data_IF_523845882344
#
_entry.id   IF_523845882344
#
_cell.length_a   1.000
_cell.length_b   1.000
_cell.length_c   1.000
_cell.angle_alpha   90.00
_cell.angle_beta   90.00
_cell.angle_gamma   90.00
#
_symmetry.space_group_name_H-M   'P 1'
#
loop_
_entity.id
_entity.type
_entity.pdbx_description
1 polymer ?
#
# COMPACT_ATOMS: atom_id res chain seq x y z
N UNK A 1 -13.37 16.16 -66.18
CA UNK A 1 -13.44 14.73 -66.04
C UNK A 1 -11.82 14.81 -65.28
N UNK A 2 -11.16 13.87 -64.26
CA UNK A 2 -11.61 13.55 -63.07
C UNK A 2 -10.38 13.98 -62.13
N UNK A 3 -11.54 13.53 -60.48
CA UNK A 3 -10.74 14.34 -59.48
C UNK A 3 -9.40 13.55 -58.75
N UNK A 4 -8.09 13.69 -58.98
CA UNK A 4 -7.07 12.39 -58.00
C UNK A 4 -7.82 13.20 -56.37
N UNK A 5 -7.63 11.73 -56.02
CA UNK A 5 -8.55 11.66 -54.09
C UNK A 5 -7.50 10.84 -53.87
N UNK A 6 -6.67 11.52 -52.45
CA UNK A 6 -6.58 10.55 -51.32
C UNK A 6 -5.86 8.73 -51.49
N UNK A 7 -4.27 8.96 -50.83
CA UNK A 7 -3.22 8.15 -50.79
C UNK A 7 -3.37 8.48 -48.90
N UNK A 8 -4.58 7.98 -48.15
CA UNK A 8 -4.55 7.99 -46.42
C UNK A 8 -4.31 5.90 -46.79
N UNK A 9 -2.90 5.58 -46.64
CA UNK A 9 -2.69 4.36 -46.14
C UNK A 9 -2.96 3.42 -45.12
N UNK A 10 -3.88 3.52 -44.82
CA UNK A 10 -4.15 2.50 -44.18
C UNK A 10 -3.71 1.18 -43.98
N UNK A 11 -2.98 1.20 -42.64
CA UNK A 11 -2.14 -0.16 -42.21
C UNK A 11 -3.29 -0.83 -41.60
N UNK A 12 -3.86 -1.53 -41.98
CA UNK A 12 -4.89 -1.89 -41.44
C UNK A 12 -4.20 -3.39 -41.52
N UNK A 13 -3.27 -3.79 -40.99
CA UNK A 13 -2.36 -5.14 -40.42
C UNK A 13 -3.35 -5.84 -39.44
N UNK A 14 -4.30 -6.67 -39.77
CA UNK A 14 -4.91 -7.71 -39.07
C UNK A 14 -3.56 -9.01 -39.25
N UNK A 15 -3.32 -9.12 -38.07
CA UNK A 15 -2.94 -10.33 -37.47
C UNK A 15 -3.80 -10.99 -36.24
N UNK A 16 -4.62 -11.91 -36.78
CA UNK A 16 -5.39 -12.80 -35.75
C UNK A 16 -4.40 -14.11 -35.23
N UNK A 17 -3.63 -13.41 -34.19
CA UNK A 17 -3.64 -14.69 -33.32
C UNK A 17 -4.52 -14.94 -32.82
N UNK A 18 -5.26 -16.29 -32.47
CA UNK A 18 -6.82 -17.17 -31.98
C UNK A 18 -6.19 -17.59 -30.88
N UNK A 19 -5.63 -16.63 -29.50
CA UNK A 19 -5.37 -17.04 -28.18
C UNK A 19 -6.65 -17.11 -28.12
N UNK A 20 -7.15 -18.50 -27.31
CA UNK A 20 -8.41 -18.30 -26.69
C UNK A 20 -8.18 -18.20 -25.60
N UNK A 21 -8.33 -16.66 -24.58
CA UNK A 21 -8.23 -16.77 -23.40
C UNK A 21 -9.33 -15.87 -22.93
N UNK A 22 -10.17 -15.93 -21.84
CA UNK A 22 -11.12 -14.98 -21.00
C UNK A 22 -11.23 -13.31 -21.48
N UNK A 23 -12.36 -13.21 -22.00
CA UNK A 23 -12.76 -11.80 -22.55
C UNK A 23 -13.63 -10.96 -20.99
N UNK A 24 -12.56 -9.78 -21.50
CA UNK A 24 -12.84 -8.81 -20.32
C UNK A 24 -14.26 -8.49 -20.33
N UNK A 25 -14.97 -8.72 -19.22
CA UNK A 25 -16.52 -7.65 -19.97
C UNK A 25 -16.55 -6.58 -20.12
N UNK A 26 -16.25 -5.58 -19.61
CA UNK A 26 -16.31 -4.54 -19.99
C UNK A 26 -15.12 -3.33 -20.29
N UNK A 27 -14.39 -4.33 -21.45
CA UNK A 27 -13.12 -3.67 -21.79
C UNK A 27 -13.14 -2.38 -22.52
N UNK A 28 -12.09 -1.73 -21.50
CA UNK A 28 -11.82 -0.24 -21.73
C UNK A 28 -9.90 -0.37 -22.37
N UNK A 29 -9.59 0.43 -23.22
CA UNK A 29 -7.98 0.00 -23.13
C UNK A 29 -7.54 1.84 -23.38
N UNK A 30 -6.42 1.46 -22.87
CA UNK A 30 -5.50 3.22 -22.65
C UNK A 30 -4.19 2.67 -22.88
N UNK A 31 -3.56 3.71 -23.94
CA UNK A 31 -2.24 3.76 -24.00
C UNK A 31 -1.54 4.42 -22.88
N UNK A 32 -0.53 3.97 -21.97
CA UNK A 32 0.18 4.74 -21.08
C UNK A 32 1.62 4.48 -21.50
N UNK A 33 2.86 5.66 -20.41
CA UNK A 33 3.97 5.80 -20.81
C UNK A 33 4.18 4.69 -19.27
N UNK A 34 5.35 3.77 -19.78
CA UNK A 34 5.86 2.78 -18.30
C UNK A 34 7.06 2.82 -18.90
N UNK A 35 7.95 3.08 -17.87
CA UNK A 35 9.50 3.28 -17.76
C UNK A 35 9.55 1.08 -17.45
N UNK A 36 11.07 1.60 -18.78
CA UNK A 36 11.90 -0.08 -18.97
C UNK A 36 12.71 -0.31 -20.16
N UNK A 37 13.81 -1.27 -20.05
CA UNK A 37 14.81 -1.21 -21.28
C UNK A 37 15.38 -2.36 -21.31
N UNK A 38 14.24 -3.96 -20.93
CA UNK A 38 14.70 -5.05 -21.42
C UNK A 38 13.50 -6.14 -21.24
N UNK A 39 13.61 -7.11 -22.01
CA UNK A 39 12.42 -8.02 -21.62
C UNK A 39 12.17 -8.75 -20.95
N UNK A 40 12.79 -8.55 -19.61
CA UNK A 40 12.49 -9.39 -18.43
C UNK A 40 11.62 -7.64 -17.50
N UNK A 41 11.62 -6.80 -18.16
CA UNK A 41 11.13 -5.71 -17.35
C UNK A 41 9.81 -5.72 -18.34
N UNK A 42 9.71 -6.05 -19.73
CA UNK A 42 8.22 -6.68 -20.27
C UNK A 42 7.37 -7.66 -19.19
N UNK A 43 8.30 -8.93 -19.45
CA UNK A 43 7.52 -9.90 -18.44
C UNK A 43 6.68 -9.32 -16.76
N UNK A 44 7.87 -8.36 -16.53
CA UNK A 44 7.37 -8.03 -14.66
C UNK A 44 6.35 -6.81 -15.27
N UNK A 45 6.33 -5.88 -15.94
CA UNK A 45 5.12 -4.61 -15.98
C UNK A 45 4.16 -5.42 -16.22
N UNK A 46 4.00 -6.71 -17.20
CA UNK A 46 2.41 -7.21 -17.47
C UNK A 46 2.15 -8.27 -16.87
N UNK A 47 3.04 -8.63 -16.21
CA UNK A 47 2.44 -9.66 -14.61
C UNK A 47 1.89 -9.07 -13.89
N UNK A 48 2.55 -7.63 -13.42
CA UNK A 48 2.02 -7.18 -12.69
C UNK A 48 0.62 -6.32 -12.78
N UNK A 49 0.59 -5.62 -13.86
CA UNK A 49 -0.73 -5.53 -14.77
C UNK A 49 -1.59 -5.98 -14.82
N UNK A 50 -1.53 -6.94 -14.68
CA UNK A 50 -2.11 -7.83 -15.79
C UNK A 50 -3.24 -9.04 -14.79
N UNK A 51 -4.27 -9.00 -14.90
CA UNK A 51 -5.19 -9.43 -13.67
C UNK A 51 -6.10 -10.30 -14.71
N UNK A 52 -6.65 -11.63 -14.46
CA UNK A 52 -7.50 -12.92 -14.85
C UNK A 52 -8.73 -12.03 -14.91
N UNK A 53 -9.25 -11.94 -16.43
CA UNK A 53 -10.81 -11.29 -16.38
C UNK A 53 -10.90 -9.65 -15.89
N UNK A 54 -9.55 -8.99 -15.58
CA UNK A 54 -9.89 -7.92 -14.82
C UNK A 54 -9.21 -6.33 -15.45
N UNK A 55 -7.80 -6.86 -16.16
CA UNK A 55 -6.82 -6.49 -16.61
C UNK A 55 -6.25 -7.38 -17.73
N UNK A 56 -6.06 -6.52 -18.88
CA UNK A 56 -4.53 -7.02 -19.69
C UNK A 56 -3.64 -6.38 -19.94
N UNK A 57 -2.09 -6.17 -19.74
CA UNK A 57 -1.30 -5.22 -20.21
C UNK A 57 0.03 -5.22 -20.87
N UNK A 58 -0.59 -5.27 -22.05
CA UNK A 58 0.85 -5.39 -22.97
C UNK A 58 1.85 -4.35 -23.28
N UNK A 59 3.04 -4.67 -23.07
CA UNK A 59 4.06 -3.35 -23.18
C UNK A 59 5.37 -3.42 -24.07
N UNK A 60 5.23 -2.86 -24.64
CA UNK A 60 6.03 -2.52 -25.90
C UNK A 60 7.51 -2.23 -25.49
N UNK A 61 8.72 -2.62 -25.77
CA UNK A 61 9.84 -2.53 -25.16
C UNK A 61 10.62 -1.23 -25.56
N UNK A 62 10.96 -0.73 -26.91
CA UNK A 62 10.93 -0.05 -28.40
C UNK A 62 10.24 1.33 -27.82
N UNK A 63 9.20 1.23 -27.70
CA UNK A 63 8.26 2.52 -27.65
C UNK A 63 7.86 2.65 -26.27
N UNK A 64 7.86 1.63 -25.44
CA UNK A 64 8.11 1.78 -24.09
C UNK A 64 6.92 2.34 -23.28
N UNK A 65 5.97 2.14 -24.18
CA UNK A 65 4.19 2.48 -24.06
C UNK A 65 3.37 1.11 -23.70
N UNK A 66 2.65 1.07 -22.46
CA UNK A 66 1.43 -0.07 -22.53
C UNK A 66 0.59 -0.16 -22.96
N UNK A 67 -0.52 -0.94 -23.71
CA UNK A 67 -1.63 -0.91 -23.95
C UNK A 67 -2.00 -1.97 -22.61
N UNK A 68 -3.24 -1.22 -21.62
CA UNK A 68 -3.90 -1.53 -20.41
C UNK A 68 -5.16 -1.49 -20.91
N UNK A 69 -5.74 -2.95 -21.51
CA UNK A 69 -7.06 -3.36 -21.18
C UNK A 69 -7.59 -3.58 -20.05
N UNK A 70 -8.98 -2.82 -19.68
CA UNK A 70 -9.78 -3.54 -18.61
C UNK A 70 -11.15 -3.42 -18.24
N UNK A 71 -11.73 -3.87 -17.07
CA UNK A 71 -13.33 -4.03 -16.67
C UNK A 71 -13.55 -2.44 -15.97
N UNK A 72 -13.99 -2.00 -17.07
CA UNK A 72 -13.85 -0.55 -16.21
C UNK A 72 -15.28 -0.31 -15.11
N UNK A 73 -16.31 -1.29 -15.00
CA UNK A 73 -16.55 -1.58 -14.10
C UNK A 73 -15.91 -1.87 -12.76
N UNK A 74 -15.11 -2.30 -12.99
CA UNK A 74 -14.41 -3.36 -11.60
C UNK A 74 -12.94 -2.32 -11.00
N UNK A 75 -12.22 -1.84 -12.43
CA UNK A 75 -11.35 -1.49 -12.12
C UNK A 75 -11.21 -0.41 -12.92
N UNK A 76 -9.53 0.03 -12.79
CA UNK A 76 -9.58 1.63 -13.75
C UNK A 76 -7.95 1.76 -13.80
N UNK A 77 -7.34 2.63 -14.92
CA UNK A 77 -5.66 2.48 -15.48
C UNK A 77 -5.15 3.08 -13.78
N UNK A 78 -5.77 3.78 -13.41
CA UNK A 78 -4.45 4.28 -11.92
C UNK A 78 -4.42 3.28 -10.77
N UNK A 79 -5.15 2.41 -10.53
CA UNK A 79 -5.11 1.07 -9.89
C UNK A 79 -4.06 0.12 -10.65
N UNK A 80 -4.19 0.00 -12.04
CA UNK A 80 -3.39 -1.24 -12.87
C UNK A 80 -1.91 -0.26 -12.66
N UNK A 81 -1.80 0.90 -12.74
CA UNK A 81 -0.32 1.68 -12.98
C UNK A 81 0.30 1.77 -11.57
N UNK A 82 -0.46 2.15 -10.25
CA UNK A 82 0.17 1.73 -8.82
C UNK A 82 0.93 -0.04 -8.93
N UNK A 83 -0.10 -1.03 -9.67
CA UNK A 83 0.52 -2.58 -9.39
C UNK A 83 2.09 -2.58 -9.88
N UNK A 84 1.78 -1.89 -11.16
CA UNK A 84 2.99 -1.65 -12.17
C UNK A 84 4.15 -1.33 -11.04
N UNK A 85 3.89 -0.10 -10.51
CA UNK A 85 4.61 0.58 -9.45
C UNK A 85 5.03 -0.56 -8.53
N UNK A 86 4.65 -0.83 -8.10
CA UNK A 86 4.55 -1.48 -6.50
C UNK A 86 5.39 -3.17 -7.53
N UNK A 87 5.81 -3.35 -8.58
CA UNK A 87 7.08 -3.95 -8.84
C UNK A 87 7.89 -3.64 -9.40
N UNK A 88 8.27 -2.09 -9.13
CA UNK A 88 9.41 -1.30 -9.40
C UNK A 88 9.36 -0.42 -10.63
N UNK A 89 8.31 -0.66 -11.52
CA UNK A 89 8.36 0.68 -12.61
C UNK A 89 7.24 1.58 -12.73
N UNK A 90 8.36 2.98 -12.51
CA UNK A 90 7.64 4.16 -12.70
C UNK A 90 6.70 4.24 -14.17
N UNK A 91 6.16 5.46 -14.25
CA UNK A 91 4.64 5.35 -15.23
C UNK A 91 4.46 7.38 -14.95
N UNK A 92 4.42 7.54 -15.97
CA UNK A 92 4.13 9.30 -16.09
C UNK A 92 3.72 9.99 -14.47
N UNK A 93 2.80 9.00 -14.19
CA UNK A 93 1.68 9.31 -13.32
C UNK A 93 2.23 8.88 -11.31
N UNK A 94 2.81 7.82 -11.54
CA UNK A 94 2.83 6.99 -10.18
C UNK A 94 4.83 6.74 -10.51
N UNK A 95 5.46 7.20 -9.57
CA UNK A 95 6.51 6.61 -9.15
C UNK A 95 6.71 5.24 -8.56
N UNK A 96 7.67 4.89 -8.50
CA UNK A 96 7.75 3.70 -7.87
C UNK A 96 9.06 3.49 -6.44
N UNK A 97 8.07 2.64 -5.44
CA UNK A 97 8.47 2.67 -4.23
C UNK A 97 10.17 2.09 -4.60
N UNK A 98 11.65 3.54 -3.89
CA UNK A 98 12.69 3.31 -4.07
C UNK A 98 13.55 1.87 -4.02
N UNK A 99 12.88 1.51 -2.43
CA UNK A 99 13.18 0.15 -2.83
C UNK A 99 12.43 -1.11 -3.34
N UNK A 100 11.44 -1.06 -3.97
CA UNK A 100 10.91 -1.71 -4.99
C UNK A 100 11.86 -1.72 -6.20
N UNK A 101 12.26 -0.11 -7.05
CA UNK A 101 12.55 0.13 -7.64
C UNK A 101 14.39 -0.38 -7.98
N UNK A 102 15.00 0.08 -6.15
CA UNK A 102 16.35 -0.59 -6.20
C UNK A 102 16.64 -1.69 -6.46
N UNK A 103 15.59 -2.77 -5.98
CA UNK A 103 15.80 -4.73 -6.25
C UNK A 103 15.67 -5.27 -7.66
N UNK A 104 14.98 -3.91 -8.27
CA UNK A 104 14.90 -4.53 -9.89
C UNK A 104 16.27 -5.11 -10.46
N UNK A 105 16.42 -6.09 -11.50
CA UNK A 105 17.64 -6.01 -11.98
C UNK A 105 18.26 -4.94 -12.44
N UNK A 106 19.82 -5.14 -13.11
CA UNK A 106 20.29 -3.59 -13.03
C UNK A 106 19.77 -3.62 -14.39
N UNK A 107 19.77 -4.40 -15.56
CA UNK A 107 18.51 -3.70 -17.04
C UNK A 107 17.90 -3.15 -16.78
N UNK A 108 16.47 -3.70 -15.71
CA UNK A 108 15.56 -2.47 -14.99
C UNK A 108 15.87 -1.53 -14.53
N UNK A 109 16.74 -1.07 -14.07
CA UNK A 109 16.91 0.14 -13.19
C UNK A 109 17.30 1.21 -14.26
N UNK A 110 16.75 1.86 -14.84
CA UNK A 110 16.53 3.26 -15.41
C UNK A 110 16.87 4.58 -14.61
N UNK A 111 17.26 5.73 -15.50
CA UNK A 111 17.46 6.98 -14.88
C UNK A 111 15.76 7.35 -14.82
N UNK A 112 16.18 7.90 -13.46
CA UNK A 112 14.38 8.00 -13.16
C UNK A 112 14.52 9.95 -12.76
N UNK A 113 13.74 10.70 -13.98
CA UNK A 113 13.77 12.04 -13.92
C UNK A 113 13.26 12.82 -12.70
N UNK A 114 14.01 13.03 -11.52
CA UNK A 114 14.14 13.80 -10.29
C UNK A 114 12.38 14.53 -9.96
N UNK A 115 11.68 14.07 -10.21
CA UNK A 115 10.68 14.70 -9.68
C UNK A 115 10.66 14.11 -7.90
N UNK A 116 11.09 15.48 -7.16
CA UNK A 116 12.11 15.76 -6.32
C UNK A 116 11.42 14.71 -4.83
N UNK A 117 11.87 12.94 -5.02
CA UNK A 117 11.65 12.41 -3.56
C UNK A 117 12.68 12.85 -2.62
N UNK A 118 12.55 13.38 -1.59
CA UNK A 118 13.54 13.79 -0.64
C UNK A 118 14.52 12.86 -0.04
N UNK A 119 15.81 13.39 -0.24
CA UNK A 119 17.18 11.94 -0.12
C UNK A 119 17.45 12.08 1.13
N UNK A 120 17.36 10.97 1.77
CA UNK A 120 18.40 10.87 3.16
C UNK A 120 19.30 9.60 3.00
N UNK A 121 20.70 10.29 2.66
CA UNK A 121 22.09 9.20 2.76
C UNK A 121 22.01 8.55 3.79
N UNK A 122 22.47 7.50 3.34
CA UNK A 122 23.09 6.49 4.48
C UNK A 122 24.48 6.61 3.93
N UNK A 123 25.71 6.66 5.50
CA UNK A 123 26.85 6.78 5.36
C UNK A 123 27.29 5.33 5.71
N UNK A 124 28.34 4.38 5.19
CA UNK A 124 28.50 3.17 4.71
C UNK A 124 29.70 2.84 6.06
N UNK A 125 29.77 1.60 6.39
CA UNK A 125 31.38 0.86 6.56
C UNK A 125 31.79 0.16 8.19
N UNK A 126 31.58 -0.98 8.44
CA UNK A 126 32.25 -2.42 7.70
C UNK A 126 31.99 -3.30 8.59
N UNK A 127 31.51 -4.57 8.05
CA UNK A 127 32.14 -6.26 7.62
C UNK A 127 32.60 -6.91 8.73
N UNK A 128 32.98 -8.53 9.27
CA UNK A 128 33.02 -9.56 8.05
C UNK A 128 32.23 -10.76 9.16
N UNK A 129 32.13 -11.53 8.11
CA UNK A 129 32.53 -13.50 8.13
C UNK A 129 30.92 -13.80 8.64
N UNK A 130 30.67 -14.99 8.55
CA UNK A 130 31.22 -16.52 7.75
C UNK A 130 30.06 -17.27 7.43
N UNK A 131 30.38 -18.55 6.25
CA UNK A 131 29.74 -19.33 5.35
C UNK A 131 28.73 -20.46 6.15
N UNK A 132 28.06 -20.81 5.71
CA UNK A 132 27.43 -22.30 5.34
C UNK A 132 26.63 -22.85 6.81
N UNK A 133 25.27 -23.76 7.00
CA UNK A 133 25.00 -24.75 5.81
C UNK A 133 23.53 -25.22 5.37
N UNK A 134 23.53 -25.44 4.75
CA UNK A 134 21.97 -26.36 4.44
C UNK A 134 21.43 -27.13 6.07
N UNK A 135 20.18 -27.61 6.15
CA UNK A 135 19.02 -28.73 5.78
C UNK A 135 17.79 -28.88 6.20
N UNK A 136 16.95 -29.13 5.25
CA UNK A 136 15.66 -29.89 5.16
C UNK A 136 14.38 -29.00 6.04
N UNK A 137 13.40 -29.75 5.51
CA UNK A 137 11.99 -29.57 5.58
C UNK A 137 11.41 -29.52 7.07
N UNK A 138 10.51 -28.58 7.21
CA UNK A 138 9.09 -29.10 7.99
C UNK A 138 7.72 -27.93 7.73
N UNK A 139 7.15 -28.72 6.86
CA UNK A 139 5.64 -28.16 6.50
C UNK A 139 5.31 -27.85 7.46
N UNK A 140 4.75 -27.26 7.65
CA UNK A 140 3.54 -26.55 8.88
C UNK A 140 2.61 -25.53 7.92
N UNK A 141 1.45 -25.75 7.96
CA UNK A 141 0.36 -24.63 7.57
C UNK A 141 0.41 -23.77 7.34
N UNK A 142 0.57 -22.95 6.25
CA UNK A 142 0.35 -21.49 6.28
C UNK A 142 -0.89 -20.97 6.38
N UNK A 143 -0.94 -21.13 7.73
CA UNK A 143 -2.03 -19.63 8.36
C UNK A 143 -1.80 -18.06 7.62
N UNK A 144 -2.17 -17.79 7.12
CA UNK A 144 -2.29 -16.45 6.22
C UNK A 144 -1.60 -15.47 7.42
N UNK A 145 -0.72 -15.58 7.83
CA UNK A 145 -0.42 -14.56 8.77
C UNK A 145 -0.67 -13.53 8.42
N UNK A 146 -2.01 -12.23 9.03
CA UNK A 146 -1.77 -10.75 8.71
C UNK A 146 -0.55 -9.86 9.13
N UNK A 147 -0.06 -9.75 8.27
CA UNK A 147 1.46 -8.89 8.08
C UNK A 147 1.09 -7.36 8.58
N UNK A 148 -0.17 -7.40 9.14
CA UNK A 148 -0.82 -6.16 9.66
C UNK A 148 -1.06 -6.01 11.13
N UNK A 149 -1.20 -7.42 11.36
CA UNK A 149 -1.57 -7.79 12.67
C UNK A 149 -0.25 -6.75 13.93
N UNK A 150 0.56 -7.11 13.72
CA UNK A 150 1.37 -6.50 14.96
C UNK A 150 1.02 -4.66 14.99
N UNK A 151 0.65 -4.30 13.36
CA UNK A 151 0.64 -2.78 13.84
C UNK A 151 -0.83 -2.60 14.20
N UNK A 152 -1.43 -3.48 13.88
CA UNK A 152 -3.00 -3.63 14.66
C UNK A 152 -2.57 -3.90 16.04
N UNK A 153 -2.08 -4.62 16.85
CA UNK A 153 -1.90 -5.22 18.16
C UNK A 153 -0.79 -3.87 18.78
N UNK A 154 -0.17 -3.36 18.30
CA UNK A 154 0.36 -2.12 18.94
C UNK A 154 -0.26 -0.85 18.58
N UNK A 155 -0.95 -0.60 18.17
CA UNK A 155 -2.48 0.34 18.11
C UNK A 155 -2.95 0.10 18.91
N UNK A 156 -3.74 -1.26 19.30
CA UNK A 156 -4.53 -0.90 20.41
C UNK A 156 -3.69 -0.69 21.54
N UNK A 157 -2.92 -0.95 21.44
CA UNK A 157 -2.23 -0.98 22.98
C UNK A 157 -1.55 0.41 23.48
N UNK A 158 -1.10 0.94 21.88
CA UNK A 158 -1.27 2.66 22.28
C UNK A 158 -2.56 3.27 22.58
N UNK A 159 -3.79 2.87 22.14
CA UNK A 159 -5.05 3.45 22.55
C UNK A 159 -5.61 3.14 23.79
N UNK A 160 -4.94 1.69 24.81
CA UNK A 160 -5.10 1.81 25.93
C UNK A 160 -4.49 2.59 26.93
N UNK A 161 -3.04 2.80 26.59
CA UNK A 161 -2.31 4.00 27.14
C UNK A 161 -3.08 5.22 27.42
N UNK A 162 -3.48 5.75 26.63
CA UNK A 162 -4.31 6.97 25.75
C UNK A 162 -5.38 7.03 26.83
N UNK A 163 -6.14 5.89 27.02
CA UNK A 163 -7.19 5.73 27.73
C UNK A 163 -6.92 5.81 29.48
N UNK A 164 -5.81 5.46 29.90
CA UNK A 164 -5.32 5.56 31.06
C UNK A 164 -4.86 6.53 31.61
N UNK A 165 -4.49 7.37 30.41
CA UNK A 165 -3.97 8.95 30.62
C UNK A 165 -2.35 8.53 30.94
N UNK A 166 -1.78 7.73 30.44
CA UNK A 166 -0.32 7.36 30.98
C UNK A 166 0.60 7.84 29.54
N UNK A 167 0.99 9.61 29.51
CA UNK A 167 1.89 9.54 28.42
C UNK A 167 2.72 8.69 28.05
N UNK A 168 3.93 8.30 29.41
CA UNK A 168 5.28 7.50 29.20
C UNK A 168 5.41 6.38 28.47
N UNK A 169 4.10 5.39 28.97
CA UNK A 169 3.27 4.18 28.26
C UNK A 169 2.72 4.36 27.12
N UNK A 170 2.12 5.39 26.47
CA UNK A 170 1.78 5.75 25.16
C UNK A 170 2.65 5.99 24.06
N UNK A 171 4.17 6.93 24.71
CA UNK A 171 5.15 7.23 24.19
C UNK A 171 5.86 5.93 23.92
N UNK A 172 6.00 5.08 25.26
CA UNK A 172 6.53 3.36 24.49
C UNK A 172 5.50 2.61 23.62
N UNK A 173 5.05 2.94 23.97
CA UNK A 173 3.77 2.04 22.70
C UNK A 173 3.90 2.53 21.45
N UNK A 174 3.65 4.07 20.93
CA UNK A 174 3.92 4.91 19.99
C UNK A 174 5.55 4.26 19.24
N UNK A 175 6.60 3.74 20.32
CA UNK A 175 7.87 3.45 19.41
C UNK A 175 7.89 2.20 19.01
N UNK A 176 7.18 1.13 19.73
CA UNK A 176 6.70 -0.38 19.34
C UNK A 176 5.64 0.06 18.15
N UNK A 177 4.65 0.51 18.01
CA UNK A 177 3.69 1.00 16.84
C UNK A 177 4.83 1.55 15.74
N UNK A 178 5.73 2.20 15.85
CA UNK A 178 6.70 3.00 15.17
C UNK A 178 7.65 1.71 14.31
N UNK A 179 7.96 1.11 15.15
CA UNK A 179 8.95 -0.15 14.64
C UNK A 179 8.02 -1.49 13.55
N UNK A 180 6.85 -1.71 14.32
CA UNK A 180 5.85 -2.31 13.04
C UNK A 180 5.58 -2.01 12.38
N UNK A 181 5.17 -0.37 12.34
CA UNK A 181 5.02 -0.08 10.74
C UNK A 181 6.08 -0.29 10.21
N UNK A 182 7.41 -0.26 10.28
CA UNK A 182 8.98 -0.07 9.60
C UNK A 182 9.02 -1.48 9.04
N UNK A 183 8.83 -2.36 9.85
CA UNK A 183 8.66 -4.03 9.88
C UNK A 183 7.52 -4.43 8.64
N UNK A 184 6.57 -3.73 8.29
CA UNK A 184 5.78 -4.54 7.26
C UNK A 184 6.55 -4.41 6.14
N UNK A 185 6.44 -5.43 5.45
CA UNK A 185 6.83 -5.85 3.95
C UNK A 185 5.78 -5.87 3.07
N UNK A 186 5.93 -4.89 2.20
CA UNK A 186 4.95 -4.29 1.41
C UNK A 186 4.27 -5.58 0.46
N UNK A 187 5.66 -6.37 -0.29
CA UNK A 187 4.94 -7.30 -1.07
C UNK A 187 4.84 -8.15 -0.63
N UNK A 188 4.48 -8.47 0.95
CA UNK A 188 3.41 -9.76 1.32
C UNK A 188 1.97 -9.48 1.53
N UNK A 189 1.72 -7.99 1.42
CA UNK A 189 0.28 -8.04 1.86
C UNK A 189 -0.60 -7.91 0.41
N UNK A 190 -2.03 -8.15 0.67
CA UNK A 190 -2.71 -8.86 -0.28
C UNK A 190 -3.21 -7.00 -0.97
N UNK A 191 -3.44 -7.00 -2.07
CA UNK A 191 -3.51 -6.22 -3.28
C UNK A 191 -4.40 -4.44 -2.11
N UNK A 192 -5.42 -5.03 -2.00
CA UNK A 192 -6.45 -4.41 -1.27
C UNK A 192 -5.65 -3.40 0.11
N UNK A 193 -4.46 -4.32 1.09
CA UNK A 193 -4.00 -3.79 1.90
C UNK A 193 -3.21 -2.95 1.92
N UNK A 194 -2.51 -3.50 0.22
CA UNK A 194 -1.11 -2.76 -0.03
C UNK A 194 -1.65 -1.36 -0.48
N UNK A 195 -2.54 -1.73 -0.92
CA UNK A 195 -2.93 -0.03 -2.03
C UNK A 195 -3.37 1.22 -0.57
N UNK A 196 -3.91 0.51 0.27
CA UNK A 196 -4.34 0.84 1.54
C UNK A 196 -3.12 1.49 2.71
N UNK A 197 -2.82 0.34 2.71
CA UNK A 197 -0.69 0.50 3.57
C UNK A 197 -0.68 1.74 2.52
N UNK A 198 0.11 2.30 1.32
CA UNK A 198 0.40 3.40 0.84
C UNK A 198 -0.13 4.40 0.61
N UNK A 199 -1.57 4.31 1.13
CA UNK A 199 -2.36 5.85 1.10
C UNK A 199 -1.30 6.42 3.05
N UNK A 200 -1.43 5.69 3.40
CA UNK A 200 -1.39 6.00 4.76
C UNK A 200 -0.19 6.05 5.77
N UNK A 201 0.77 5.42 4.68
CA UNK A 201 2.09 4.88 5.53
C UNK A 201 3.12 5.86 5.85
N UNK A 202 3.24 7.23 5.32
CA UNK A 202 3.57 8.23 5.61
C UNK A 202 3.21 8.69 6.67
N UNK A 203 1.72 9.33 6.56
CA UNK A 203 1.28 10.38 7.58
C UNK A 203 1.26 9.38 9.12
N UNK A 204 0.81 8.04 8.77
CA UNK A 204 0.77 7.10 10.11
C UNK A 204 1.87 7.01 11.03
N UNK A 205 3.11 6.90 9.59
CA UNK A 205 4.51 6.57 10.47
C UNK A 205 4.84 8.38 11.05
N UNK A 206 4.59 9.09 10.39
CA UNK A 206 4.94 10.66 11.25
C UNK A 206 4.19 11.03 12.23
N UNK A 207 2.88 10.67 12.35
CA UNK A 207 1.85 10.80 13.82
C UNK A 207 2.23 9.60 14.67
N UNK A 208 2.57 8.65 14.31
CA UNK A 208 3.27 7.87 15.40
C UNK A 208 4.66 8.34 16.04
N UNK A 209 5.47 8.57 15.20
CA UNK A 209 6.52 8.91 15.66
C UNK A 209 6.73 10.26 16.65
N UNK A 210 5.83 11.50 16.11
CA UNK A 210 5.40 12.83 16.90
C UNK A 210 4.68 12.57 18.27
N UNK A 211 4.20 10.98 18.33
CA UNK A 211 3.46 11.09 19.41
C UNK A 211 4.45 10.41 20.41
N UNK A 212 5.49 9.60 19.80
CA UNK A 212 6.53 8.79 20.51
C UNK A 212 7.63 9.98 21.13
N UNK A 213 7.60 10.78 20.44
CA UNK A 213 9.02 11.92 20.92
C UNK A 213 8.28 12.97 21.65
N UNK A 214 6.98 12.95 22.60
CA UNK A 214 6.23 14.02 23.27
C UNK A 214 5.94 12.74 24.51
N UNK A 215 6.01 13.66 25.66
CA UNK A 215 5.60 13.09 27.02
C UNK A 215 4.18 14.08 27.46
N UNK A 216 3.83 14.76 26.62
CA UNK A 216 2.58 15.74 26.95
C UNK A 216 1.12 14.44 26.12
N UNK A 217 0.25 14.74 26.92
CA UNK A 217 -0.69 13.61 26.74
C UNK A 217 -1.84 14.16 25.83
N UNK A 218 -1.67 15.91 25.95
CA UNK A 218 -2.66 16.42 24.96
C UNK A 218 -2.17 16.19 23.50
N UNK A 219 -0.99 16.62 23.36
CA UNK A 219 -0.39 16.27 22.07
C UNK A 219 -0.24 15.06 20.95
N UNK A 220 -0.36 13.99 22.38
CA UNK A 220 -0.14 12.42 21.87
C UNK A 220 -1.51 12.54 21.33
N UNK A 221 -2.69 12.69 21.77
CA UNK A 221 -4.12 12.70 21.80
C UNK A 221 -4.47 13.42 20.39
N UNK A 222 -4.05 14.36 20.24
CA UNK A 222 -3.93 15.15 18.70
C UNK A 222 -3.45 14.54 17.94
N UNK A 223 -2.82 14.15 18.01
CA UNK A 223 -1.75 13.18 16.36
C UNK A 223 -2.38 11.90 16.57
N UNK A 224 -2.90 10.76 18.11
CA UNK A 224 -3.81 9.96 17.80
C UNK A 224 -5.07 9.90 17.00
N UNK A 225 -5.71 11.66 16.89
CA UNK A 225 -6.81 10.91 15.95
C UNK A 225 -6.72 11.18 14.48
N UNK A 226 -5.12 11.60 14.28
CA UNK A 226 -4.79 11.09 12.40
C UNK A 226 -4.63 9.75 12.34
N UNK A 227 -3.61 8.92 13.50
CA UNK A 227 -3.44 7.70 13.65
C UNK A 227 -4.93 6.92 13.93
N UNK A 228 -5.51 6.89 14.25
CA UNK A 228 -7.07 6.33 14.30
C UNK A 228 -7.66 6.60 13.30
N UNK A 229 -7.71 7.57 12.62
CA UNK A 229 -8.38 7.74 11.14
C UNK A 229 -7.48 6.71 10.39
N UNK A 230 -6.00 6.76 9.74
CA UNK A 230 -4.95 6.02 9.15
C UNK A 230 -6.05 4.42 9.34
N UNK A 231 -5.58 4.03 11.04
CA UNK A 231 -5.58 2.53 10.92
C UNK A 231 -6.91 1.93 10.51
N UNK A 232 -8.29 3.20 10.83
CA UNK A 232 -9.54 2.17 10.52
C UNK A 232 -9.56 1.99 8.95
N UNK A 233 -9.27 3.04 8.06
CA UNK A 233 -8.59 2.85 6.37
C UNK A 233 -7.98 1.37 6.38
N UNK A 234 -6.81 0.71 7.26
CA UNK A 234 -5.94 -0.24 6.91
C UNK A 234 -7.54 -1.66 7.46
N UNK A 235 -7.94 -1.00 8.57
CA UNK A 235 -8.67 -2.33 9.31
C UNK A 235 -9.85 -2.95 8.31
N UNK A 236 -10.58 -1.36 7.58
CA UNK A 236 -11.50 -2.21 6.70
C UNK A 236 -11.03 -3.16 5.14
N UNK A 237 -9.87 -3.00 4.77
CA UNK A 237 -9.83 -3.52 3.85
C UNK A 237 -8.71 -5.25 4.18
N UNK A 238 -7.89 -4.64 5.31
CA UNK A 238 -7.66 -6.11 5.79
C UNK A 238 -8.65 -7.71 6.61
N UNK A 239 -9.57 -6.81 7.03
CA UNK A 239 -10.79 -7.67 8.22
C UNK A 239 -9.87 -8.89 9.05
N UNK A 240 -10.35 -8.59 10.14
CA UNK A 240 -9.76 -9.39 11.62
C UNK A 240 -11.26 -10.20 11.73
N UNK A 241 -10.16 -11.40 12.45
CA UNK A 241 -11.02 -12.54 13.11
C UNK A 241 -11.83 -12.33 13.96
N UNK A 242 -11.61 -11.03 14.58
CA UNK A 242 -12.31 -11.12 15.46
C UNK A 242 -13.05 -9.37 15.49
N UNK A 243 -14.67 -9.39 15.76
CA UNK A 243 -15.27 -7.78 15.61
C UNK A 243 -14.24 -6.76 16.48
N UNK A 244 -13.98 -5.91 15.36
CA UNK A 244 -13.78 -4.53 15.86
C UNK A 244 -14.58 -3.36 15.59
N UNK A 245 -14.75 -2.70 17.01
CA UNK A 245 -15.74 -1.53 16.83
C UNK A 245 -14.98 -0.48 16.56
N UNK A 246 -15.66 0.29 15.46
CA UNK A 246 -15.48 2.12 15.62
C UNK A 246 -15.99 2.97 16.62
N UNK A 247 -15.82 3.53 17.12
CA UNK A 247 -16.01 4.52 17.85
C UNK A 247 -16.02 6.04 17.90
N UNK A 248 -17.07 6.48 18.50
CA UNK A 248 -16.83 7.97 18.25
C UNK A 248 -17.01 8.71 19.25
N UNK A 249 -16.17 9.65 19.23
CA UNK A 249 -16.11 11.06 20.36
C UNK A 249 -16.81 12.27 20.04
N UNK A 250 -18.09 12.43 20.27
CA UNK A 250 -18.97 14.01 19.72
C UNK A 250 -18.33 15.14 20.18
N UNK A 251 -17.46 15.29 20.90
CA UNK A 251 -17.00 16.25 21.88
C UNK A 251 -15.38 16.73 20.86
N UNK A 252 -14.71 15.97 20.49
CA UNK A 252 -13.17 15.97 19.82
C UNK A 252 -13.78 15.90 18.48
N UNK A 253 -15.00 15.20 18.03
CA UNK A 253 -15.39 14.87 16.33
C UNK A 253 -14.46 13.92 15.68
N UNK A 254 -13.94 12.86 16.26
CA UNK A 254 -12.94 12.19 15.76
C UNK A 254 -13.43 10.53 16.24
N UNK A 255 -12.69 9.75 15.89
CA UNK A 255 -13.08 8.10 16.00
C UNK A 255 -11.74 7.68 16.35
N UNK A 256 -12.56 6.18 17.18
CA UNK A 256 -11.04 5.33 17.65
C UNK A 256 -11.59 3.76 17.08
N UNK A 257 -10.49 2.82 16.89
CA UNK A 257 -10.70 1.61 16.95
C UNK A 257 -10.98 0.80 18.17
N UNK A 258 -11.75 -0.26 18.62
CA UNK A 258 -11.37 -0.72 19.80
C UNK A 258 -11.60 -2.22 20.01
N UNK A 259 -10.92 -3.12 20.64
CA UNK A 259 -11.31 -4.54 20.50
C UNK A 259 -12.86 -4.58 21.37
N UNK A 260 -13.28 -3.64 22.31
CA UNK A 260 -13.99 -3.82 23.28
C UNK A 260 -15.10 -3.07 22.35
N UNK A 261 -16.56 -3.20 22.83
CA UNK A 261 -17.91 -2.96 22.75
C UNK A 261 -18.16 -1.91 23.22
N UNK A 262 -17.74 -1.90 24.86
CA UNK A 262 -17.59 -0.89 25.80
C UNK A 262 -16.71 0.29 25.00
N UNK A 263 -17.72 1.43 25.37
CA UNK A 263 -16.88 2.93 25.28
C UNK A 263 -16.06 3.06 26.45
N UNK A 264 -14.34 2.94 25.95
CA UNK A 264 -13.23 3.58 26.61
C UNK A 264 -12.65 4.83 25.78
N UNK A 265 -12.83 6.15 26.18
CA UNK A 265 -12.27 7.22 25.28
C UNK A 265 -10.70 7.57 25.64
N UNK A 266 -9.91 7.24 24.62
CA UNK A 266 -8.69 7.76 24.37
C UNK A 266 -8.47 8.82 24.40
N UNK A 267 -9.35 9.63 24.09
CA UNK A 267 -9.32 11.61 24.00
C UNK A 267 -9.52 12.13 25.31
N UNK A 268 -10.26 11.66 26.05
CA UNK A 268 -10.34 12.21 27.64
C UNK A 268 -9.72 11.53 28.64
N UNK A 269 -9.65 9.90 28.53
CA UNK A 269 -9.56 9.13 29.45
C UNK A 269 -10.14 8.99 30.76
N UNK A 270 -9.64 8.84 32.36
CA UNK A 270 -10.56 9.07 33.14
C UNK A 270 -11.42 10.22 33.31
N UNK A 271 -11.41 11.45 32.48
CA UNK A 271 -12.42 12.64 32.97
C UNK A 271 -13.59 12.20 32.09
N UNK A 272 -13.59 11.72 30.83
CA UNK A 272 -14.81 11.04 30.14
C UNK A 272 -14.58 9.76 29.66
N UNK A 273 -14.25 8.68 30.48
CA UNK A 273 -14.51 7.42 30.41
C UNK A 273 -15.02 6.88 29.37
N UNK A 274 -16.18 6.75 29.32
CA UNK A 274 -17.56 5.75 29.19
C UNK A 274 -18.08 6.95 27.96
N UNK A 275 -17.67 8.59 27.53
CA UNK A 275 -18.28 9.18 26.63
C UNK A 275 -17.91 8.66 25.34
N UNK A 276 -18.99 8.52 24.46
CA UNK A 276 -18.71 8.08 23.23
C UNK A 276 -19.54 7.44 22.45
N UNK A 277 -19.60 6.66 21.29
CA UNK A 277 -20.62 5.93 20.77
C UNK A 277 -20.37 4.88 19.85
N UNK A 278 -20.09 3.76 19.76
CA UNK A 278 -20.03 2.53 18.78
C UNK A 278 -20.85 2.90 17.37
N UNK A 279 -20.23 3.47 16.26
CA UNK A 279 -20.60 4.10 14.98
C UNK A 279 -20.71 2.71 14.14
N UNK A 280 -19.97 1.79 14.14
CA UNK A 280 -19.74 0.57 12.72
C UNK A 280 -19.10 -0.42 14.01
N UNK A 281 -18.99 -2.22 13.68
CA UNK A 281 -18.53 -2.82 14.08
C UNK A 281 -17.72 -3.61 12.57
N UNK A 282 -16.76 -3.38 12.64
CA UNK A 282 -16.39 -4.26 11.30
C UNK A 282 -15.56 -5.92 11.54
N UNK A 283 -16.49 -6.61 10.68
CA UNK A 283 -15.98 -7.95 10.68
C UNK A 283 -15.41 -8.54 9.20
#
# INVERSE_FOLDING_TARGET
MKSLNKSVMAITLLLSVAFTNAQIKNAKTETVKIFGNCGMCETTIEKAGSLNKLASVDWDKDTKMAAITYDSAKTNPDEILKRIALAGYDSEKFLAPTDAFNTLPGCCQYEREAKVAEKMEMSSMNTMGGHDNHSDVSVTTKEQVNQLKLVFDDYFLLKDALVKTDASVASMKAKELLTAIATVKMEDLKMEEHMAWMKVYKELGSDVKSISETQDIKIQRDFFKSVSKNMYELMKVSKTDTPTYYQYCPMVKANWLSKENEVKNPYYGSKMMSCGKTVETIK
#
